data_IF_402119947188
#
_entry.id   IF_402119947188
#
_cell.length_a   1.000
_cell.length_b   1.000
_cell.length_c   1.000
_cell.angle_alpha   90.00
_cell.angle_beta   90.00
_cell.angle_gamma   90.00
#
_symmetry.space_group_name_H-M   'P 1'
#
loop_
_entity.id
_entity.type
_entity.pdbx_description
1 polymer ?
#
# COMPACT_ATOMS: atom_id res chain seq x y z
N UNK A 1 -42.27 -29.85 19.25
CA UNK A 1 -41.57 -28.22 19.81
C UNK A 1 -39.79 -28.69 19.43
N UNK A 2 -39.32 -29.61 19.13
CA UNK A 2 -37.86 -29.68 19.31
C UNK A 2 -36.93 -29.48 17.52
N UNK A 3 -37.55 -29.67 16.71
CA UNK A 3 -36.73 -29.22 15.46
C UNK A 3 -37.26 -27.98 14.96
N UNK A 4 -37.58 -26.98 15.90
CA UNK A 4 -37.82 -26.07 15.39
C UNK A 4 -36.87 -25.08 15.81
N UNK A 5 -36.08 -25.30 16.93
CA UNK A 5 -34.65 -24.91 17.38
C UNK A 5 -33.62 -25.46 16.45
N UNK A 6 -33.48 -26.51 15.59
CA UNK A 6 -32.49 -27.51 14.84
C UNK A 6 -32.22 -26.32 13.92
N UNK A 7 -33.75 -25.78 12.63
CA UNK A 7 -33.64 -25.30 11.93
C UNK A 7 -33.00 -23.73 12.03
N UNK A 8 -33.55 -23.45 12.77
CA UNK A 8 -33.23 -22.21 13.42
C UNK A 8 -31.48 -22.12 13.29
N UNK A 9 -30.97 -23.03 14.10
CA UNK A 9 -29.54 -23.27 14.19
C UNK A 9 -28.76 -23.72 12.77
N UNK A 10 -29.30 -24.25 12.41
CA UNK A 10 -29.14 -24.15 10.57
C UNK A 10 -29.03 -22.93 10.01
N UNK A 11 -30.22 -22.48 9.99
CA UNK A 11 -30.39 -21.05 9.35
C UNK A 11 -29.22 -19.70 9.77
N UNK A 12 -28.91 -19.79 10.88
CA UNK A 12 -27.78 -19.03 11.56
C UNK A 12 -26.65 -19.37 11.18
N UNK A 13 -25.95 -20.68 10.59
CA UNK A 13 -24.86 -21.24 10.04
C UNK A 13 -24.49 -20.91 8.89
N UNK A 14 -25.51 -20.62 8.23
CA UNK A 14 -25.68 -20.42 6.72
C UNK A 14 -25.55 -19.03 6.53
N UNK A 15 -25.63 -18.22 7.15
CA UNK A 15 -25.37 -16.48 7.20
C UNK A 15 -23.76 -16.26 7.38
N UNK A 16 -23.05 -17.12 7.73
CA UNK A 16 -21.27 -16.71 7.96
C UNK A 16 -20.62 -17.05 6.51
N UNK A 17 -21.10 -17.13 5.56
CA UNK A 17 -20.10 -18.07 4.61
C UNK A 17 -19.79 -16.39 3.67
N UNK A 18 -19.70 -15.01 3.82
CA UNK A 18 -19.28 -14.16 2.72
C UNK A 18 -18.29 -12.89 3.71
N UNK A 19 -17.28 -13.14 4.07
CA UNK A 19 -16.51 -11.99 4.32
C UNK A 19 -14.94 -12.59 3.82
N UNK A 20 -13.95 -11.71 3.54
CA UNK A 20 -12.77 -11.95 2.48
C UNK A 20 -13.08 -12.72 1.25
N UNK A 21 -13.18 -11.75 0.40
CA UNK A 21 -12.82 -12.27 -0.78
C UNK A 21 -11.99 -11.14 -2.14
N UNK A 22 -11.51 -10.28 -1.11
CA UNK A 22 -10.94 -9.08 -1.24
C UNK A 22 -9.66 -9.22 -2.30
N UNK A 23 -9.03 -9.95 -2.13
CA UNK A 23 -7.50 -10.14 -2.60
C UNK A 23 -7.49 -11.13 -3.84
N UNK A 24 -8.56 -11.70 -4.19
CA UNK A 24 -9.41 -12.95 -4.66
C UNK A 24 -8.92 -12.07 -6.70
N UNK A 25 -8.73 -10.87 -6.86
CA UNK A 25 -8.48 -10.47 -7.91
C UNK A 25 -6.95 -10.43 -8.42
N UNK A 26 -5.76 -10.14 -7.03
CA UNK A 26 -4.75 -9.34 -7.31
C UNK A 26 -4.05 -10.29 -8.29
N UNK A 27 -3.31 -10.15 -9.50
CA UNK A 27 -2.36 -11.07 -10.40
C UNK A 27 -0.31 -10.91 -9.81
N UNK A 28 0.31 -11.43 -8.85
CA UNK A 28 1.38 -11.22 -8.41
C UNK A 28 2.33 -10.49 -9.61
N UNK A 29 3.09 -9.37 -9.22
CA UNK A 29 4.21 -8.65 -10.14
C UNK A 29 4.90 -8.93 -9.75
N UNK A 30 6.34 -8.94 -11.08
CA UNK A 30 7.48 -9.64 -10.03
C UNK A 30 8.00 -7.96 -9.12
N UNK A 31 8.66 -7.81 -7.93
CA UNK A 31 9.37 -6.91 -7.58
C UNK A 31 10.29 -6.27 -8.33
N UNK A 32 11.46 -7.28 -9.51
CA UNK A 32 11.66 -6.51 -10.55
C UNK A 32 10.97 -5.64 -11.51
N UNK A 33 10.20 -5.82 -11.93
CA UNK A 33 9.01 -5.17 -12.28
C UNK A 33 8.33 -3.83 -11.95
N UNK A 34 8.05 -4.00 -10.86
CA UNK A 34 7.98 -3.11 -9.80
C UNK A 34 9.04 -1.96 -9.61
N UNK A 35 10.28 -2.41 -9.93
CA UNK A 35 11.04 -1.35 -9.31
C UNK A 35 11.55 -0.59 -10.98
N UNK A 36 11.34 -1.44 -11.61
CA UNK A 36 11.48 -1.20 -13.26
C UNK A 36 11.02 0.36 -13.70
N UNK A 37 9.49 -0.14 -13.61
CA UNK A 37 8.42 0.85 -13.72
C UNK A 37 8.50 2.29 -12.35
N UNK A 38 9.08 2.48 -11.89
CA UNK A 38 8.99 3.37 -10.80
C UNK A 38 10.35 4.19 -10.99
N UNK A 39 9.71 5.53 -10.67
CA UNK A 39 10.97 6.53 -11.21
C UNK A 39 11.72 6.84 -9.66
N UNK A 40 11.70 6.80 -8.60
CA UNK A 40 11.65 6.70 -7.23
C UNK A 40 11.16 5.61 -6.48
N UNK A 41 12.83 5.10 -5.73
CA UNK A 41 12.66 3.81 -4.67
C UNK A 41 12.88 4.48 -3.74
N UNK A 42 12.21 4.58 -2.07
CA UNK A 42 12.86 5.11 -1.23
C UNK A 42 12.25 4.05 0.26
N UNK A 43 13.16 4.43 0.71
CA UNK A 43 12.52 3.73 2.23
C UNK A 43 12.51 5.01 3.05
N UNK A 44 11.36 5.06 3.60
CA UNK A 44 10.31 6.05 4.68
C UNK A 44 9.33 5.71 5.85
N UNK A 45 8.84 6.17 6.41
CA UNK A 45 8.20 6.00 6.78
C UNK A 45 6.90 7.37 7.31
N UNK A 46 5.47 6.76 7.54
CA UNK A 46 4.34 7.41 7.50
C UNK A 46 4.26 8.67 8.52
N UNK A 47 4.71 9.54 8.41
CA UNK A 47 4.35 10.85 9.76
C UNK A 47 3.03 11.35 9.86
N UNK A 48 2.49 11.61 8.81
CA UNK A 48 0.73 11.53 8.61
C UNK A 48 -0.30 11.73 7.47
N UNK A 49 -1.39 11.59 7.91
CA UNK A 49 -1.76 10.85 6.83
C UNK A 49 -3.55 11.78 7.04
N UNK A 50 -3.76 12.83 5.85
CA UNK A 50 -4.69 13.15 5.69
C UNK A 50 -5.82 13.08 4.39
N UNK A 51 -7.19 13.03 4.46
CA UNK A 51 -7.78 12.54 3.43
C UNK A 51 -8.82 14.17 3.16
N UNK A 52 -8.96 14.13 1.95
CA UNK A 52 -9.92 15.28 1.33
C UNK A 52 -10.37 14.39 -0.09
N UNK A 53 -11.50 15.22 -0.60
CA UNK A 53 -12.35 14.77 -1.42
C UNK A 53 -11.74 15.32 -2.48
N UNK A 54 -11.71 14.84 -3.57
CA UNK A 54 -11.56 15.73 -5.31
C UNK A 54 -12.31 16.75 -5.09
N UNK A 55 -12.38 17.85 -6.48
CA UNK A 55 -13.26 18.19 -6.28
C UNK A 55 -14.70 18.41 -7.19
N UNK A 56 -14.20 17.05 -7.84
CA UNK A 56 -15.99 16.71 -8.44
C UNK A 56 -17.03 15.82 -7.40
N UNK A 57 -15.94 16.02 -6.07
CA UNK A 57 -16.71 15.08 -4.56
C UNK A 57 -17.12 13.60 -4.82
N UNK A 58 -16.81 12.89 -6.04
CA UNK A 58 -16.72 11.59 -6.32
C UNK A 58 -15.72 10.41 -5.97
N UNK A 59 -14.84 11.45 -5.03
CA UNK A 59 -13.83 10.33 -4.53
C UNK A 59 -12.92 10.99 -3.55
N UNK A 60 -12.64 10.37 -2.68
CA UNK A 60 -11.72 10.60 -1.41
C UNK A 60 -10.00 10.07 -1.46
N UNK A 61 -9.33 11.05 -1.92
CA UNK A 61 -8.23 10.93 -1.80
C UNK A 61 -7.08 11.15 -0.40
N UNK A 62 -6.13 9.77 -0.18
CA UNK A 62 -5.20 10.64 1.29
C UNK A 62 -4.05 10.44 1.17
N UNK A 63 -3.82 11.83 1.38
CA UNK A 63 -2.39 12.26 1.27
C UNK A 63 -1.38 11.70 2.47
N UNK A 64 -0.57 11.04 2.44
CA UNK A 64 0.51 10.23 3.49
C UNK A 64 1.99 11.63 3.20
N UNK A 65 1.94 12.02 4.65
CA UNK A 65 3.37 12.86 4.49
C UNK A 65 4.54 11.32 4.63
N UNK A 66 5.57 11.19 3.78
CA UNK A 66 6.53 10.22 4.10
C UNK A 66 8.09 11.05 4.81
N UNK A 67 8.30 10.66 5.19
CA UNK A 67 9.46 10.69 5.59
C UNK A 67 10.69 9.65 5.19
N UNK A 68 11.73 10.69 4.42
CA UNK A 68 12.67 9.91 3.74
C UNK A 68 14.08 8.86 4.15
N UNK A 69 14.10 7.99 4.77
CA UNK A 69 15.58 7.50 5.51
C UNK A 69 16.57 6.79 4.34
N UNK A 70 16.30 6.40 3.09
CA UNK A 70 16.97 5.99 2.37
C UNK A 70 16.25 6.10 0.94
N UNK A 71 17.42 6.15 -0.06
CA UNK A 71 16.85 6.67 -1.46
C UNK A 71 17.54 5.06 -2.49
N UNK A 72 16.75 4.28 -2.79
CA UNK A 72 17.55 3.22 -3.59
C UNK A 72 17.87 3.70 -5.07
N UNK A 73 16.46 3.65 -5.71
CA UNK A 73 16.71 4.30 -6.93
C UNK A 73 16.07 5.64 -7.08
N UNK A 74 16.72 6.30 -8.05
CA UNK A 74 16.06 8.06 -8.52
C UNK A 74 16.54 9.04 -7.90
N UNK A 75 15.96 10.43 -7.99
CA UNK A 75 16.52 11.26 -6.84
C UNK A 75 15.30 11.93 -6.64
N UNK A 76 15.79 12.60 -5.23
CA UNK A 76 14.53 13.63 -4.85
C UNK A 76 15.30 14.97 -3.58
N UNK A 77 15.08 15.63 -3.81
CA UNK A 77 15.74 17.00 -3.43
C UNK A 77 15.53 17.32 -2.13
N UNK A 78 13.95 16.68 -1.57
CA UNK A 78 13.18 16.88 -0.34
C UNK A 78 13.42 15.67 0.62
N UNK A 79 13.33 15.83 2.29
CA UNK A 79 13.60 14.78 2.99
C UNK A 79 12.18 14.36 3.22
N UNK A 80 11.51 14.72 2.95
CA UNK A 80 9.57 14.62 3.11
C UNK A 80 9.20 14.37 1.68
N UNK A 81 8.37 13.31 1.39
CA UNK A 81 7.33 13.14 0.25
C UNK A 81 6.04 12.97 0.31
N UNK A 82 5.28 13.84 -0.86
CA UNK A 82 3.52 12.77 -0.52
C UNK A 82 3.82 11.88 -1.24
N UNK A 83 3.07 10.92 -0.50
CA UNK A 83 2.36 9.49 -1.34
C UNK A 83 0.56 9.91 -0.97
N UNK A 84 0.21 9.55 -2.37
CA UNK A 84 -1.38 9.73 -2.28
C UNK A 84 -2.03 8.45 -2.49
N UNK A 85 -3.05 7.46 -2.05
CA UNK A 85 -3.83 6.89 -1.91
C UNK A 85 -5.42 7.39 -2.31
N UNK A 86 -6.05 6.15 -3.38
CA UNK A 86 -7.40 6.63 -3.25
C UNK A 86 -8.03 5.81 -1.68
N UNK A 87 -9.19 6.63 -1.62
CA UNK A 87 -10.17 5.89 -0.82
C UNK A 87 -9.10 6.68 0.90
N UNK A 88 -10.40 6.54 2.17
CA UNK A 88 -10.22 7.60 3.49
C UNK A 88 -11.29 8.21 4.13
N UNK A 89 -11.25 8.81 4.77
CA UNK A 89 -12.62 9.52 5.50
C UNK A 89 -12.60 10.86 5.74
N UNK A 90 -13.46 11.43 5.19
CA UNK A 90 -13.87 13.03 5.70
C UNK A 90 -15.48 13.25 6.31
N UNK A 91 -15.17 13.20 7.42
CA UNK A 91 -15.76 13.36 8.52
C UNK A 91 -16.89 11.76 8.90
N UNK A 92 -17.92 12.00 8.08
CA UNK A 92 -19.08 10.43 8.48
C UNK A 92 -18.78 10.03 7.45
N UNK A 93 -18.24 10.25 6.49
CA UNK A 93 -18.02 9.67 4.88
C UNK A 93 -16.64 9.10 4.52
N UNK A 94 -17.05 7.61 4.61
CA UNK A 94 -15.74 6.99 4.44
C UNK A 94 -15.68 6.16 2.63
N UNK A 95 -14.83 6.28 1.99
CA UNK A 95 -14.78 5.89 1.08
C UNK A 95 -13.86 4.44 0.85
N UNK A 96 -14.04 3.59 0.81
CA UNK A 96 -12.92 2.68 1.00
C UNK A 96 -13.07 2.09 -0.88
N UNK A 97 -11.82 1.89 -1.26
CA UNK A 97 -11.34 1.16 -2.74
C UNK A 97 -10.69 0.18 -2.42
N UNK A 98 -11.60 -1.07 -3.34
CA UNK A 98 -10.90 -2.72 -3.30
C UNK A 98 -9.38 -2.69 -4.04
N UNK A 99 -8.22 -3.34 -3.48
CA UNK A 99 -7.07 -3.53 -4.09
C UNK A 99 -6.03 -2.21 -3.80
N UNK A 100 -6.62 -1.19 -3.42
CA UNK A 100 -5.45 0.08 -3.35
C UNK A 100 -5.10 -0.29 -2.10
N UNK A 101 -3.88 0.21 -1.81
CA UNK A 101 -3.06 0.53 -0.84
C UNK A 101 -3.27 1.43 0.57
N UNK A 102 -3.64 0.14 1.65
CA UNK A 102 -4.00 1.57 2.92
C UNK A 102 -2.73 1.58 3.80
N UNK A 103 -2.12 2.99 3.94
CA UNK A 103 -0.84 3.15 4.58
C UNK A 103 -1.41 4.04 6.13
N UNK A 104 -1.34 3.48 7.32
CA UNK A 104 -1.19 3.66 8.42
C UNK A 104 -0.07 4.71 8.64
N UNK A 105 -0.10 5.58 9.94
CA UNK A 105 1.11 6.33 10.69
C UNK A 105 1.59 5.81 11.01
N UNK A 106 2.96 5.90 11.52
CA UNK A 106 4.19 4.82 11.66
C UNK A 106 5.00 4.12 10.88
N UNK A 107 3.94 3.76 10.02
CA UNK A 107 4.47 2.36 8.98
C UNK A 107 5.77 3.12 8.14
N UNK A 108 6.31 1.91 8.22
CA UNK A 108 7.86 1.99 7.71
C UNK A 108 7.82 1.04 6.77
N UNK A 109 8.37 1.35 5.25
CA UNK A 109 8.66 0.55 4.53
C UNK A 109 9.50 1.29 3.28
N UNK A 110 9.65 0.18 2.43
CA UNK A 110 9.87 0.25 1.01
C UNK A 110 8.95 1.07 0.40
N UNK A 111 9.17 1.96 -0.59
CA UNK A 111 8.04 2.48 -1.73
C UNK A 111 8.06 2.86 -2.87
N UNK A 112 7.94 1.86 -3.75
CA UNK A 112 8.45 2.29 -4.81
C UNK A 112 7.02 2.77 -5.83
N UNK A 113 7.95 4.31 -5.90
CA UNK A 113 6.60 5.27 -6.74
C UNK A 113 6.75 5.82 -7.76
N UNK A 114 5.49 6.02 -8.28
CA UNK A 114 5.94 6.96 -9.77
C UNK A 114 4.62 8.47 -9.54
N UNK A 115 5.48 9.17 -10.25
CA UNK A 115 4.68 10.89 -10.09
C UNK A 115 2.91 10.86 -10.33
N UNK A 116 2.46 11.34 -9.46
CA UNK A 116 0.93 11.48 -9.10
C UNK A 116 0.66 12.97 -9.29
N UNK A 117 -0.70 13.51 -10.11
CA UNK A 117 -1.17 14.13 -10.18
C UNK A 117 -2.84 14.46 -10.90
N UNK A 118 -3.77 14.21 -9.87
CA UNK A 118 -5.20 14.60 -10.03
C UNK A 118 -5.49 15.57 -10.82
N UNK A 119 -6.64 15.80 -11.40
CA UNK A 119 -7.08 16.89 -12.05
C UNK A 119 -8.17 17.81 -11.04
N UNK A 120 -7.76 17.59 -9.76
CA UNK A 120 -7.88 18.62 -8.51
C UNK A 120 -6.76 19.26 -8.21
N UNK A 121 -5.60 19.09 -8.75
CA UNK A 121 -3.96 19.82 -8.27
C UNK A 121 -3.62 18.84 -6.67
N UNK A 122 -4.03 17.90 -6.48
CA UNK A 122 -3.58 16.88 -6.16
C UNK A 122 -2.23 16.53 -6.43
N UNK A 123 -0.93 16.85 -6.13
CA UNK A 123 0.50 16.31 -6.61
C UNK A 123 0.96 16.02 -6.12
N UNK A 124 1.74 14.83 -5.91
CA UNK A 124 2.64 13.82 -5.54
C UNK A 124 3.31 12.81 -5.98
N UNK A 125 3.67 11.69 -5.06
CA UNK A 125 3.65 10.02 -5.54
C UNK A 125 2.00 9.15 -5.86
N UNK A 126 2.26 8.03 -6.05
CA UNK A 126 1.65 7.44 -5.78
C UNK A 126 2.67 6.23 -5.31
N UNK A 127 2.01 4.92 -5.16
CA UNK A 127 2.68 3.49 -5.31
C UNK A 127 2.79 2.34 -6.82
N UNK A 128 3.25 2.42 -7.31
CA UNK A 128 3.49 1.60 -8.44
C UNK A 128 2.48 0.54 -8.48
N UNK A 129 1.62 -0.19 -9.01
CA UNK A 129 0.68 -1.29 -8.63
C UNK A 129 0.22 -1.50 -7.37
N UNK A 130 0.09 -0.39 -6.76
CA UNK A 130 -0.85 -0.02 -5.46
C UNK A 130 -0.22 -0.59 -4.17
N UNK A 131 -0.96 -2.08 -3.45
CA UNK A 131 -0.74 -2.55 -2.44
C UNK A 131 0.94 -3.17 -2.91
N UNK A 132 1.36 -3.91 -3.91
CA UNK A 132 2.43 -4.58 -4.66
C UNK A 132 3.59 -3.49 -4.36
N UNK A 133 3.57 -2.36 -4.75
CA UNK A 133 4.61 -1.50 -4.69
C UNK A 133 5.08 -1.04 -3.27
N UNK A 134 4.46 -1.47 -2.55
CA UNK A 134 4.53 -1.16 -0.81
C UNK A 134 5.50 -2.28 -0.40
N UNK A 135 6.15 -2.53 0.28
CA UNK A 135 6.86 -3.53 1.11
C UNK A 135 7.35 -3.00 2.74
N UNK A 136 6.07 -3.22 3.50
CA UNK A 136 5.99 -2.86 4.65
C UNK A 136 7.33 -3.62 5.98
N UNK A 137 7.76 -2.46 6.87
CA UNK A 137 8.79 -3.46 7.44
C UNK A 137 7.82 -3.77 8.57
N UNK A 138 8.51 -4.84 9.64
CA UNK A 138 8.27 -5.43 10.78
C UNK A 138 9.97 -5.15 11.67
N UNK A 139 9.92 -4.05 12.24
CA UNK A 139 10.77 -3.50 13.03
C UNK A 139 11.83 -4.26 14.24
N UNK A 140 11.16 -5.36 14.88
CA UNK A 140 11.33 -5.92 15.81
C UNK A 140 12.03 -7.50 15.12
N UNK A 141 11.71 -7.52 14.26
CA UNK A 141 12.51 -8.62 13.67
C UNK A 141 12.89 -8.32 12.50
N UNK A 142 13.03 -7.31 11.74
CA UNK A 142 14.08 -6.87 10.79
C UNK A 142 13.41 -7.47 9.75
N UNK A 143 12.20 -8.07 9.36
CA UNK A 143 11.77 -8.66 8.81
C UNK A 143 11.07 -7.78 7.41
N UNK A 144 10.71 -8.09 6.37
CA UNK A 144 9.87 -7.08 4.99
C UNK A 144 8.46 -8.08 4.21
N UNK A 145 7.89 -7.39 4.35
CA UNK A 145 6.44 -7.77 4.16
C UNK A 145 5.92 -7.62 2.96
N UNK A 146 6.15 -8.09 1.26
CA UNK A 146 4.74 -7.40 0.75
C UNK A 146 3.40 -8.24 0.42
N UNK A 147 2.56 -7.99 -0.61
CA UNK A 147 1.62 -8.54 -0.73
C UNK A 147 1.53 -10.29 -0.65
N UNK A 148 2.98 -11.25 -1.77
CA UNK A 148 2.74 -12.22 -1.95
C UNK A 148 4.33 -12.73 -1.89
N UNK A 149 5.26 -11.58 -1.32
CA UNK A 149 6.24 -11.93 -0.93
C UNK A 149 6.75 -11.59 0.98
N UNK A 150 7.92 -12.17 1.23
CA UNK A 150 8.15 -12.55 2.20
C UNK A 150 10.19 -12.12 2.46
N UNK A 151 10.77 -11.04 2.89
CA UNK A 151 12.15 -10.69 3.17
C UNK A 151 12.63 -11.32 4.60
N UNK A 152 13.25 -12.21 4.55
CA UNK A 152 13.87 -12.30 5.99
C UNK A 152 14.79 -11.44 6.74
N UNK A 153 14.89 -10.37 5.78
CA UNK A 153 15.71 -9.42 6.58
C UNK A 153 15.88 -7.94 5.52
N UNK A 154 15.50 -6.75 5.57
CA UNK A 154 15.54 -5.78 4.53
C UNK A 154 17.09 -5.60 4.47
N UNK A 155 17.77 -5.92 5.79
CA UNK A 155 19.17 -5.56 5.08
C UNK A 155 20.25 -6.57 4.49
N UNK A 156 19.66 -7.16 4.87
CA UNK A 156 20.47 -9.33 4.20
C UNK A 156 19.99 -9.72 2.73
N UNK A 157 18.57 -9.34 2.62
CA UNK A 157 18.05 -9.93 1.33
C UNK A 157 17.08 -8.82 0.74
N UNK A 158 16.32 -8.42 1.33
CA UNK A 158 15.24 -7.14 0.16
C UNK A 158 16.53 -6.05 -0.48
N UNK A 159 17.65 -5.19 0.79
CA UNK A 159 18.47 -4.15 -0.28
C UNK A 159 19.37 -5.23 -1.05
N UNK A 160 20.08 -6.14 -0.81
CA UNK A 160 20.96 -7.07 -1.59
C UNK A 160 20.19 -7.40 -3.16
N UNK A 161 18.48 -7.73 -3.03
CA UNK A 161 17.56 -7.60 -3.98
C UNK A 161 17.50 -6.31 -5.16
N UNK A 162 16.80 -5.48 -4.27
CA UNK A 162 17.02 -4.23 -5.37
C UNK A 162 18.07 -3.50 -5.50
N UNK A 163 19.47 -3.88 -5.21
CA UNK A 163 20.49 -2.99 -5.87
C UNK A 163 20.86 -4.21 -6.89
N UNK A 164 20.61 -4.90 -7.11
CA UNK A 164 20.83 -6.10 -8.39
C UNK A 164 20.47 -6.03 -9.42
N UNK A 165 19.12 -5.41 -9.22
CA UNK A 165 18.11 -4.89 -10.28
C UNK A 165 18.57 -3.29 -10.70
N UNK A 166 19.23 -2.69 -10.18
CA UNK A 166 20.08 -1.28 -10.49
C UNK A 166 21.20 -1.79 -11.54
N UNK A 167 21.72 -3.14 -10.97
CA UNK A 167 22.96 -3.34 -12.11
C UNK A 167 23.08 -3.74 -13.25
N UNK A 168 21.64 -4.10 -13.33
CA UNK A 168 21.48 -4.37 -15.24
C UNK A 168 20.70 -3.69 -15.71
N UNK A 169 20.74 -2.65 -15.21
CA UNK A 169 19.75 -1.36 -16.24
C UNK A 169 20.99 -0.45 -17.39
N UNK A 170 22.17 -1.20 -17.11
CA UNK A 170 22.72 0.03 -18.06
C UNK A 170 22.66 -0.53 -19.38
#
# INVERSE_FOLDING_TARGET
MKSSKLFALIFLLLTYHNVFADICMLTPLPLKNIVDNSELVVDGKVISSQSNWNESRTKIYTTHQVVIYGVLKGQVKSTQIQVITEGGQVGESIHYATGTLQLLQDQVGLFCLIPFKNESGISGYKVYSDMQGFIGYDQESSKAFGVFETYDSVDGVLYPVIANFNRYAT
#
